data_IF_398027028522
#
_entry.id   IF_398027028522
#
_cell.length_a   1.000
_cell.length_b   1.000
_cell.length_c   1.000
_cell.angle_alpha   90.00
_cell.angle_beta   90.00
_cell.angle_gamma   90.00
#
_symmetry.space_group_name_H-M   'P 1'
#
loop_
_entity.id
_entity.type
_entity.pdbx_description
1 polymer ?
#
# COMPACT_ATOMS: atom_id res chain seq x y z
N UNK A 1 5.13 -4.88 -14.51
CA UNK A 1 4.61 -3.97 -13.69
C UNK A 1 3.41 -3.45 -13.14
N UNK A 2 2.46 -3.99 -14.42
CA UNK A 2 0.88 -3.26 -14.25
C UNK A 2 0.32 -3.89 -12.68
N UNK A 3 0.48 -4.97 -12.32
CA UNK A 3 -0.30 -5.53 -11.22
C UNK A 3 -0.51 -5.05 -9.95
N UNK A 4 1.42 -4.54 -9.54
CA UNK A 4 1.49 -3.59 -8.12
C UNK A 4 0.95 -2.05 -8.77
N UNK A 5 1.25 -1.68 -9.57
CA UNK A 5 0.56 -0.51 -9.93
C UNK A 5 -1.05 -0.49 -9.73
N UNK A 6 -2.19 -1.81 -10.07
CA UNK A 6 -3.39 -1.75 -10.01
C UNK A 6 -3.61 -2.07 -8.68
N UNK A 7 -2.86 -2.67 -7.83
CA UNK A 7 -2.98 -3.17 -6.45
C UNK A 7 -2.80 -2.02 -6.01
N UNK A 8 -2.05 -0.79 -6.05
CA UNK A 8 -1.69 0.24 -4.98
C UNK A 8 -3.23 1.22 -5.42
N UNK A 9 -3.73 1.03 -6.79
CA UNK A 9 -4.53 1.95 -7.16
C UNK A 9 -6.23 1.50 -5.94
N UNK A 10 -6.10 0.02 -6.38
CA UNK A 10 -6.93 -0.52 -5.16
C UNK A 10 -6.98 -0.24 -3.43
N UNK A 11 -5.72 -0.18 -3.15
CA UNK A 11 -5.02 -0.58 -1.96
C UNK A 11 -5.66 1.13 -1.32
N UNK A 12 -5.24 2.34 -2.34
CA UNK A 12 -5.36 3.61 -2.48
C UNK A 12 -7.50 3.70 -1.66
N UNK A 13 -8.40 2.93 -2.60
CA UNK A 13 -9.48 3.22 -2.61
C UNK A 13 -10.35 2.76 -1.02
N UNK A 14 -9.78 1.91 -0.99
CA UNK A 14 -10.18 0.88 0.41
C UNK A 14 -9.64 1.64 1.44
N UNK A 15 -8.61 1.95 1.57
CA UNK A 15 -7.51 2.01 3.02
C UNK A 15 -7.28 3.73 3.08
N UNK A 16 -7.68 4.27 3.95
CA UNK A 16 -7.65 5.61 3.99
C UNK A 16 -6.44 6.45 4.21
N UNK A 17 -5.38 5.76 5.32
CA UNK A 17 -3.77 5.94 5.37
C UNK A 17 -3.12 5.64 4.10
N UNK A 18 -3.67 4.96 3.20
CA UNK A 18 -2.72 4.90 2.01
C UNK A 18 -3.43 5.72 0.73
N UNK A 19 -4.49 6.20 0.89
CA UNK A 19 -5.30 7.50 0.26
C UNK A 19 -4.83 8.95 0.71
N UNK A 20 -4.32 9.15 2.12
CA UNK A 20 -4.07 10.33 2.65
C UNK A 20 -2.48 10.37 2.45
N UNK A 21 -1.54 9.45 2.59
CA UNK A 21 -0.43 9.62 1.85
C UNK A 21 -0.31 9.69 0.30
N UNK A 22 -0.85 9.18 -0.17
CA UNK A 22 -0.67 9.75 -1.49
C UNK A 22 -1.23 10.70 -2.16
N UNK A 23 -2.32 11.52 -1.57
CA UNK A 23 -2.88 12.78 -2.13
C UNK A 23 -1.52 13.88 -1.49
N UNK A 24 -0.90 13.49 -0.02
CA UNK A 24 0.26 14.41 0.47
C UNK A 24 1.72 14.44 -0.53
N UNK A 25 1.95 12.53 -1.21
CA UNK A 25 2.85 12.84 -1.98
C UNK A 25 2.24 13.41 -3.73
N UNK A 26 1.25 13.72 -3.84
CA UNK A 26 0.95 14.46 -4.88
C UNK A 26 1.37 15.43 -5.27
N UNK A 27 0.64 16.09 -3.83
CA UNK A 27 0.83 17.74 -3.61
C UNK A 27 2.14 18.03 -3.56
N UNK A 28 3.09 17.10 -3.65
CA UNK A 28 4.38 17.60 -2.84
C UNK A 28 5.08 17.77 -4.32
N UNK A 29 4.78 17.50 -5.37
CA UNK A 29 5.40 17.92 -7.06
C UNK A 29 5.03 18.01 -8.00
N UNK A 30 5.35 19.15 -8.99
CA UNK A 30 4.72 20.07 -9.64
C UNK A 30 4.31 18.80 -11.02
N UNK A 31 5.67 17.96 -11.60
CA UNK A 31 5.61 17.05 -12.35
C UNK A 31 5.29 15.74 -12.42
N UNK A 32 4.76 14.85 -13.64
CA UNK A 32 4.92 13.44 -12.78
C UNK A 32 4.16 13.41 -11.91
N UNK A 33 3.22 13.58 -11.00
CA UNK A 33 3.00 13.79 -9.61
C UNK A 33 2.20 12.27 -9.64
N UNK A 34 1.48 11.93 -10.75
CA UNK A 34 0.45 10.80 -10.20
C UNK A 34 1.03 9.49 -10.46
N UNK A 35 2.33 9.45 -11.20
CA UNK A 35 2.88 8.09 -11.17
C UNK A 35 4.21 8.06 -10.02
N UNK A 36 4.78 9.21 -9.29
CA UNK A 36 5.49 9.55 -8.64
C UNK A 36 4.88 8.99 -7.08
N UNK A 37 3.18 9.49 -6.98
CA UNK A 37 2.78 9.21 -5.71
C UNK A 37 2.40 8.26 -5.72
N UNK A 38 1.71 7.28 -6.72
CA UNK A 38 1.47 5.94 -7.09
C UNK A 38 2.71 5.04 -6.89
N UNK A 39 4.21 5.30 -7.34
CA UNK A 39 5.32 4.79 -6.94
C UNK A 39 5.57 4.55 -5.49
N UNK A 40 5.30 5.83 -4.75
CA UNK A 40 5.71 5.71 -3.35
C UNK A 40 4.60 5.62 -2.72
N UNK A 41 3.34 5.40 -2.90
CA UNK A 41 2.32 4.76 -2.22
C UNK A 41 2.32 2.85 -2.18
N UNK A 42 2.85 2.66 -3.35
CA UNK A 42 3.14 1.20 -3.43
C UNK A 42 4.44 0.65 -2.74
N UNK A 43 5.60 1.52 -2.89
CA UNK A 43 6.64 1.17 -2.06
C UNK A 43 6.58 0.63 -0.88
N UNK A 44 5.58 1.94 -0.20
CA UNK A 44 4.65 1.99 1.77
C UNK A 44 4.08 1.09 1.70
N UNK A 45 3.02 0.19 0.77
CA UNK A 45 2.67 -1.04 0.83
C UNK A 45 3.16 -1.99 0.97
N UNK A 46 4.24 -2.51 0.02
CA UNK A 46 5.27 -3.88 -0.54
C UNK A 46 6.18 -3.55 1.00
N UNK A 47 6.53 -2.30 1.86
CA UNK A 47 7.21 -2.81 2.80
C UNK A 47 6.55 -3.20 4.29
N UNK A 48 5.02 -2.98 4.15
CA UNK A 48 4.31 -3.65 5.14
C UNK A 48 4.22 -5.22 4.50
N UNK A 49 4.18 -5.76 3.39
CA UNK A 49 3.47 -7.09 2.97
C UNK A 49 5.00 -7.63 3.41
N UNK A 50 5.66 -6.97 3.03
CA UNK A 50 7.13 -7.87 3.12
C UNK A 50 7.85 -7.87 4.67
N UNK A 51 7.03 -7.05 5.72
CA UNK A 51 7.25 -6.95 6.80
C UNK A 51 6.29 -8.32 7.83
N UNK A 52 5.66 -8.08 7.19
CA UNK A 52 3.94 -9.05 7.56
C UNK A 52 4.74 -10.33 7.21
N UNK A 53 4.94 -10.80 6.40
CA UNK A 53 5.79 -12.21 5.53
C UNK A 53 7.31 -12.21 6.07
N UNK A 54 8.02 -11.89 6.44
CA UNK A 54 9.05 -11.38 7.14
C UNK A 54 8.85 -12.36 8.56
N UNK A 55 7.69 -11.63 9.56
CA UNK A 55 7.39 -12.05 10.69
C UNK A 55 6.40 -13.42 10.31
N UNK A 56 6.39 -14.19 9.37
CA UNK A 56 5.51 -15.10 9.20
C UNK A 56 4.25 -15.43 9.80
N UNK A 57 3.35 -13.71 9.59
CA UNK A 57 2.36 -13.69 10.07
C UNK A 57 1.21 -13.21 9.17
N UNK A 58 1.55 -13.36 8.13
CA UNK A 58 0.61 -13.54 6.49
C UNK A 58 0.71 -15.38 6.47
N UNK A 59 0.98 -16.25 7.00
CA UNK A 59 0.52 -17.61 7.07
C UNK A 59 0.62 -18.47 8.92
N UNK A 60 0.11 -17.10 9.49
CA UNK A 60 -0.70 -17.64 10.81
C UNK A 60 -1.96 -17.21 10.83
N UNK A 61 -2.45 -18.84 10.91
CA UNK A 61 -3.87 -18.96 11.05
C UNK A 61 -3.82 -18.83 12.90
N UNK A 62 -3.94 -17.20 13.44
CA UNK A 62 -4.73 -17.25 14.13
C UNK A 62 -5.73 -15.99 13.46
N UNK A 63 -6.68 -17.47 13.04
CA UNK A 63 -8.51 -17.13 13.17
C UNK A 63 -8.94 -16.41 14.43
N UNK A 64 -8.76 -15.17 14.54
CA UNK A 64 -9.97 -14.75 15.95
C UNK A 64 -11.01 -15.48 15.67
N UNK A 65 -11.50 -16.68 16.14
CA UNK A 65 -12.73 -17.07 15.60
C UNK A 65 -12.83 -18.01 16.52
N UNK A 66 -12.42 -18.46 17.60
CA UNK A 66 -13.28 -19.59 18.94
C UNK A 66 -13.27 -19.38 19.67
N UNK A 67 -14.27 -18.50 20.47
CA UNK A 67 -14.97 -18.33 21.43
C UNK A 67 -16.46 -18.44 21.76
#
# INVERSE_FOLDING_TARGET
>A
RYYLLEATSHIRLHCQEYSEFYYKKYAEVKTHQHKRALALTARKAIKLIFGLLAKNQLYSENRVGQS
#
